data_IF_813024071407
#
_entry.id   IF_813024071407
#
_cell.length_a   1.000
_cell.length_b   1.000
_cell.length_c   1.000
_cell.angle_alpha   90.00
_cell.angle_beta   90.00
_cell.angle_gamma   90.00
#
_symmetry.space_group_name_H-M   'P 1'
#
loop_
_entity.id
_entity.type
_entity.pdbx_description
1 polymer ?
#
# COMPACT_ATOMS: atom_id res chain seq x y z
N UNK A 1 24.01 -3.40 43.34
CA UNK A 1 23.92 -2.82 42.13
C UNK A 1 22.53 -1.97 42.54
N UNK A 2 22.81 -0.59 41.93
CA UNK A 2 21.53 0.44 42.20
C UNK A 2 20.08 -0.35 41.33
N UNK A 3 19.39 0.01 42.37
CA UNK A 3 17.95 -0.67 41.64
C UNK A 3 17.48 0.71 40.87
N UNK A 4 17.21 0.36 39.42
CA UNK A 4 16.29 0.78 38.51
C UNK A 4 15.10 1.46 38.88
N UNK A 5 14.84 2.84 38.99
CA UNK A 5 13.74 3.44 39.53
C UNK A 5 12.23 2.86 38.73
N UNK A 6 11.47 2.69 39.66
CA UNK A 6 10.13 1.76 39.30
C UNK A 6 9.44 2.49 37.67
N UNK A 7 9.85 3.86 37.69
CA UNK A 7 9.15 4.63 36.54
C UNK A 7 10.62 4.20 35.15
N UNK A 8 11.64 4.32 35.55
CA UNK A 8 12.50 3.48 34.55
C UNK A 8 12.45 2.22 34.25
N UNK A 9 11.89 1.26 34.84
CA UNK A 9 11.90 0.08 34.31
C UNK A 9 10.32 -0.10 33.78
N UNK A 10 8.90 1.28 33.96
CA UNK A 10 8.29 1.43 33.29
C UNK A 10 8.21 1.65 31.69
N UNK A 11 8.99 2.41 31.38
CA UNK A 11 9.44 3.07 30.25
C UNK A 11 10.25 2.17 29.44
N UNK A 12 11.08 1.56 30.13
CA UNK A 12 12.04 0.00 29.50
C UNK A 12 10.81 -0.50 29.22
N UNK A 13 10.00 -0.80 29.71
CA UNK A 13 9.30 -2.39 29.99
C UNK A 13 8.49 -1.90 28.40
N UNK A 14 7.73 -1.00 28.81
CA UNK A 14 6.88 -0.29 27.06
C UNK A 14 7.90 -0.38 25.97
N UNK A 15 8.84 0.68 26.06
CA UNK A 15 9.81 0.74 25.11
C UNK A 15 10.22 -0.69 24.63
N UNK A 16 10.75 -1.44 25.26
CA UNK A 16 10.82 -2.64 25.03
C UNK A 16 10.10 -3.50 24.18
N UNK A 17 8.93 -3.46 24.54
CA UNK A 17 7.70 -3.98 23.56
C UNK A 17 7.90 -3.82 22.26
N UNK A 18 7.49 -2.35 22.15
CA UNK A 18 7.17 -1.27 21.17
C UNK A 18 8.57 -1.71 20.19
N UNK A 19 9.41 -1.69 20.89
CA UNK A 19 10.48 -2.43 19.79
C UNK A 19 10.54 -3.47 19.62
N UNK A 20 10.28 -4.45 20.18
CA UNK A 20 10.18 -5.76 20.03
C UNK A 20 8.85 -5.97 18.51
N UNK A 21 7.96 -5.36 18.55
CA UNK A 21 7.19 -5.52 17.51
C UNK A 21 7.27 -4.66 16.36
N UNK A 22 8.62 -3.57 16.26
CA UNK A 22 9.37 -3.21 15.28
C UNK A 22 9.74 -4.03 14.82
N UNK A 23 10.66 -4.38 15.49
CA UNK A 23 12.04 -5.30 15.52
C UNK A 23 11.26 -7.15 14.11
N UNK A 24 10.30 -7.68 14.96
CA UNK A 24 9.93 -8.94 14.82
C UNK A 24 8.82 -8.65 13.05
N UNK A 25 8.05 -7.69 12.93
CA UNK A 25 7.24 -7.40 11.81
C UNK A 25 7.66 -6.25 10.50
N UNK A 26 8.61 -5.45 11.01
CA UNK A 26 9.29 -4.39 10.20
C UNK A 26 10.58 -5.25 9.69
N UNK A 27 11.44 -5.67 10.83
CA UNK A 27 12.91 -6.06 10.46
C UNK A 27 12.80 -7.80 9.65
N UNK A 28 11.99 -8.55 10.60
CA UNK A 28 11.97 -10.04 10.02
C UNK A 28 11.23 -10.68 9.35
N UNK A 29 10.02 -9.51 9.46
CA UNK A 29 8.77 -10.45 8.27
C UNK A 29 8.35 -9.54 7.19
N UNK A 30 9.40 -8.47 7.19
CA UNK A 30 9.32 -7.54 6.39
C UNK A 30 7.87 -7.25 5.83
N UNK A 31 6.63 -7.06 6.72
CA UNK A 31 5.69 -6.63 6.77
C UNK A 31 4.57 -5.66 7.83
N UNK A 32 5.35 -4.18 7.93
CA UNK A 32 5.12 -3.34 8.61
C UNK A 32 3.69 -3.67 9.10
N UNK A 33 3.69 -2.93 10.26
CA UNK A 33 1.80 -3.30 11.06
C UNK A 33 1.37 -1.66 10.86
N UNK A 34 -0.10 -1.64 10.27
CA UNK A 34 -0.27 -0.02 9.97
C UNK A 34 0.12 0.59 11.36
N UNK A 35 0.03 2.29 11.53
CA UNK A 35 0.20 2.46 12.38
C UNK A 35 -1.06 2.66 13.59
N UNK A 36 -2.33 2.29 12.71
CA UNK A 36 -3.50 2.48 13.50
C UNK A 36 -3.50 1.14 14.79
N UNK A 37 -3.36 0.17 13.76
CA UNK A 37 -2.57 -1.41 14.78
C UNK A 37 -1.97 -1.21 15.33
N UNK A 38 -1.08 -0.62 15.60
CA UNK A 38 0.35 -0.50 16.42
C UNK A 38 -0.11 0.31 17.51
N UNK A 39 -0.89 1.41 16.99
CA UNK A 39 -1.38 2.06 18.33
C UNK A 39 -2.42 1.75 19.69
N UNK A 40 -3.55 0.45 18.86
CA UNK A 40 -4.64 -0.03 19.38
C UNK A 40 -3.68 -1.70 20.27
N UNK A 41 -2.23 -1.76 19.54
CA UNK A 41 -1.50 -3.29 20.59
C UNK A 41 -1.15 -1.89 21.58
N UNK A 42 -0.85 -0.85 21.27
CA UNK A 42 -0.15 -0.29 22.43
C UNK A 42 -0.64 0.00 23.41
N UNK A 43 -1.86 0.54 23.18
CA UNK A 43 -2.60 1.06 23.94
C UNK A 43 -3.26 -0.02 25.49
N UNK A 44 -3.30 -1.36 24.56
CA UNK A 44 -3.89 -2.64 25.52
C UNK A 44 -2.39 -2.81 26.21
N UNK A 45 -0.95 -2.89 25.76
CA UNK A 45 0.02 -3.11 26.59
C UNK A 45 0.81 -1.84 27.32
N UNK A 46 0.39 -0.60 26.82
CA UNK A 46 0.40 0.35 28.40
C UNK A 46 -0.41 0.24 29.30
N UNK A 47 -1.60 0.01 29.14
CA UNK A 47 -2.87 -0.51 30.25
C UNK A 47 -2.60 -1.16 30.56
N UNK A 48 -2.18 -2.83 30.43
CA UNK A 48 -1.84 -3.82 31.01
C UNK A 48 -0.71 -3.72 31.85
N UNK A 49 0.55 -3.04 31.10
CA UNK A 49 1.51 -2.92 31.85
C UNK A 49 1.69 -1.85 33.14
N UNK A 50 0.65 -0.88 32.93
CA UNK A 50 0.02 -0.30 34.12
C UNK A 50 -0.79 -0.91 35.06
N UNK A 51 -1.27 -1.35 34.84
CA UNK A 51 -2.05 -2.59 35.95
C UNK A 51 -1.07 -2.82 36.83
N UNK A 52 -0.05 -3.81 36.25
CA UNK A 52 0.62 -4.38 36.71
C UNK A 52 1.79 -3.85 37.78
N UNK A 53 1.87 -2.54 36.86
CA UNK A 53 3.07 -1.67 37.87
C UNK A 53 2.57 -0.80 39.16
N UNK A 54 0.82 -0.64 39.02
CA UNK A 54 -0.24 -0.05 40.17
C UNK A 54 -0.57 -1.11 41.33
N UNK A 55 -0.46 -2.74 40.99
CA UNK A 55 -1.07 -3.47 41.55
C UNK A 55 -0.81 -3.65 43.21
N UNK A 56 0.16 -2.57 43.61
CA UNK A 56 0.04 -2.47 45.34
C UNK A 56 0.50 -1.22 45.35
N UNK A 57 -0.30 -1.09 46.90
CA UNK A 57 0.05 0.71 46.86
C UNK A 57 1.52 1.01 46.75
N UNK A 58 2.80 0.34 47.51
CA UNK A 58 4.10 0.67 47.52
C UNK A 58 4.29 0.62 45.83
N UNK A 59 4.21 -0.03 45.28
CA UNK A 59 4.28 0.14 43.35
C UNK A 59 4.13 1.32 42.73
N UNK A 60 2.52 1.70 43.50
CA UNK A 60 2.01 2.84 42.90
C UNK A 60 2.70 4.26 43.46
N UNK A 61 3.12 3.93 45.11
CA UNK A 61 3.83 4.95 45.72
C UNK A 61 5.37 5.13 44.61
N UNK A 62 5.66 4.30 44.52
CA UNK A 62 7.24 4.55 43.99
C UNK A 62 7.39 4.68 42.35
N UNK A 63 6.60 4.60 41.70
CA UNK A 63 5.93 5.06 40.28
C UNK A 63 5.50 7.02 40.64
N UNK A 64 4.65 7.63 41.68
CA UNK A 64 4.16 8.48 41.44
C UNK A 64 5.04 9.74 42.59
N UNK A 65 5.68 9.03 43.70
CA UNK A 65 6.57 10.04 44.51
C UNK A 65 7.31 10.46 43.31
N UNK A 66 8.31 10.15 42.41
CA UNK A 66 9.55 10.76 41.86
C UNK A 66 8.46 12.14 40.69
N UNK A 67 7.16 12.04 40.52
CA UNK A 67 6.64 12.32 39.24
C UNK A 67 6.14 13.80 40.61
N UNK A 68 5.78 13.49 41.78
CA UNK A 68 5.54 14.24 43.15
C UNK A 68 6.44 15.30 43.32
N UNK A 69 7.61 14.48 43.38
CA UNK A 69 9.00 15.73 43.83
C UNK A 69 9.21 16.49 42.79
N UNK A 70 9.14 15.92 41.51
CA UNK A 70 9.30 17.16 40.46
C UNK A 70 8.46 18.14 40.56
N UNK A 71 6.90 18.03 40.41
CA UNK A 71 5.70 18.95 40.79
C UNK A 71 6.46 19.98 42.08
N UNK A 72 6.54 19.58 43.19
CA UNK A 72 6.92 20.17 44.34
C UNK A 72 7.97 20.63 45.41
N UNK A 73 8.99 20.18 44.87
CA UNK A 73 10.46 20.56 44.99
C UNK A 73 10.94 21.83 44.75
N UNK A 74 11.47 22.91 45.22
CA UNK A 74 11.41 24.19 44.66
C UNK A 74 13.35 23.57 44.08
N UNK A 75 13.71 22.66 44.98
CA UNK A 75 15.11 22.53 43.90
C UNK A 75 15.26 21.79 42.47
N UNK A 76 13.60 21.19 42.08
CA UNK A 76 13.66 21.08 40.78
C UNK A 76 12.44 21.99 39.94
N UNK A 77 12.89 23.38 40.37
CA UNK A 77 12.44 24.06 39.68
C UNK A 77 12.61 24.31 37.45
N UNK A 78 13.56 24.44 37.71
CA UNK A 78 14.27 23.96 36.32
C UNK A 78 13.59 22.92 35.47
N UNK A 79 13.60 21.79 36.33
CA UNK A 79 13.68 20.57 35.56
C UNK A 79 12.01 20.61 35.18
N UNK A 80 11.50 20.60 36.22
CA UNK A 80 9.55 21.19 36.28
C UNK A 80 9.38 21.75 35.04
N UNK A 81 10.21 23.21 34.63
CA UNK A 81 9.58 24.07 33.66
C UNK A 81 10.24 23.31 32.25
N UNK A 82 11.39 22.91 32.10
CA UNK A 82 11.76 22.42 31.06
C UNK A 82 10.65 21.06 30.84
N UNK A 83 10.36 19.92 31.55
CA UNK A 83 8.88 19.13 31.50
C UNK A 83 8.09 19.69 30.88
N UNK A 84 7.66 20.91 31.52
CA UNK A 84 5.57 20.98 31.61
C UNK A 84 5.58 22.03 29.86
N UNK A 85 7.03 22.47 29.74
CA UNK A 85 7.05 23.25 28.39
C UNK A 85 7.51 22.53 27.14
N UNK A 86 9.13 22.09 27.42
CA UNK A 86 9.63 21.15 26.46
C UNK A 86 8.46 19.88 26.12
N UNK A 87 7.85 19.08 26.58
CA UNK A 87 7.44 17.96 26.23
C UNK A 87 6.08 18.14 25.57
N UNK A 88 5.34 19.00 26.19
CA UNK A 88 3.60 19.71 25.54
C UNK A 88 4.17 20.70 24.19
N UNK A 89 5.16 21.38 23.98
CA UNK A 89 5.88 21.96 22.58
C UNK A 89 6.13 20.81 21.56
N UNK A 90 6.96 20.13 22.12
CA UNK A 90 7.38 18.98 21.43
C UNK A 90 5.81 18.09 21.02
N UNK A 91 5.10 17.92 21.64
CA UNK A 91 3.98 17.19 20.95
C UNK A 91 3.01 17.63 20.63
N UNK A 92 3.27 19.16 20.62
CA UNK A 92 2.29 20.48 19.45
C UNK A 92 2.97 20.06 18.21
N UNK A 93 4.78 20.53 18.67
CA UNK A 93 4.93 20.66 16.67
C UNK A 93 4.72 19.30 16.15
N UNK A 94 5.04 17.91 17.06
CA UNK A 94 4.54 16.46 16.20
C UNK A 94 3.67 16.52 15.91
N UNK A 95 2.40 17.10 16.35
CA UNK A 95 0.72 16.86 15.93
C UNK A 95 0.84 17.79 14.77
N UNK A 96 1.11 18.96 15.08
CA UNK A 96 1.21 20.20 13.79
C UNK A 96 1.70 19.57 12.74
N UNK A 97 2.80 19.07 12.44
CA UNK A 97 3.60 18.35 11.56
C UNK A 97 2.48 17.18 10.93
N UNK A 98 2.12 16.45 12.20
CA UNK A 98 1.43 15.42 11.14
C UNK A 98 -0.09 15.77 10.91
N UNK A 99 -0.64 16.80 11.46
CA UNK A 99 -1.73 17.92 10.17
C UNK A 99 -1.55 18.74 9.10
N UNK A 100 -0.75 18.41 9.03
CA UNK A 100 -0.23 19.59 7.75
C UNK A 100 -0.81 19.15 6.04
N UNK A 101 -1.71 19.83 5.88
CA UNK A 101 -2.13 19.43 4.77
C UNK A 101 -1.15 18.47 3.85
N UNK A 102 -1.27 17.68 3.46
CA UNK A 102 -0.33 16.54 2.29
C UNK A 102 -0.93 17.87 0.72
N UNK A 103 -0.35 18.03 -0.23
CA UNK A 103 0.13 18.27 -1.40
C UNK A 103 -0.59 16.91 -2.15
N UNK A 104 -0.89 16.05 -1.84
CA UNK A 104 -1.81 15.27 -2.50
C UNK A 104 -3.40 15.61 -3.04
N UNK A 105 -3.58 15.12 -4.00
CA UNK A 105 -4.83 15.95 -4.53
C UNK A 105 -5.93 14.76 -3.78
N UNK A 106 -6.72 15.67 -3.47
CA UNK A 106 -8.19 15.04 -2.40
C UNK A 106 -8.20 13.80 -3.03
N UNK A 107 -8.93 12.75 -2.24
CA UNK A 107 -9.66 11.63 -2.83
C UNK A 107 -10.55 11.50 -3.97
N UNK A 108 -11.31 12.57 -4.11
CA UNK A 108 -12.38 12.43 -4.81
C UNK A 108 -11.37 13.04 -6.39
N UNK A 109 -10.69 13.65 -6.60
CA UNK A 109 -9.55 14.23 -7.56
C UNK A 109 -8.67 13.08 -7.80
N UNK A 110 -8.42 12.30 -7.11
CA UNK A 110 -7.33 10.93 -7.57
C UNK A 110 -8.23 9.89 -8.81
N UNK A 111 -6.96 9.85 -10.08
CA UNK A 111 -7.23 9.17 -11.40
C UNK A 111 -7.60 7.43 -10.95
N UNK A 112 -8.43 7.29 -11.44
CA UNK A 112 -8.57 6.03 -11.54
C UNK A 112 -7.64 5.43 -12.42
N UNK A 113 -7.79 5.71 -13.96
CA UNK A 113 -6.65 5.49 -14.68
C UNK A 113 -5.41 6.51 -14.45
N UNK A 114 -4.91 6.68 -13.24
CA UNK A 114 -3.16 7.46 -13.56
C UNK A 114 -2.48 7.25 -14.50
N UNK A 115 -2.09 8.60 -14.99
CA UNK A 115 -0.77 8.52 -16.06
C UNK A 115 0.45 7.28 -15.59
N UNK A 116 0.65 6.39 -16.80
CA UNK A 116 1.94 5.62 -16.55
C UNK A 116 3.13 6.71 -16.23
N UNK A 117 3.86 5.84 -15.24
CA UNK A 117 5.54 6.58 -14.97
C UNK A 117 5.91 6.48 -16.67
N UNK A 118 6.87 7.47 -17.17
CA UNK A 118 7.67 7.11 -18.15
C UNK A 118 8.12 5.87 -18.63
N UNK A 119 8.79 5.34 -17.76
CA UNK A 119 9.15 3.92 -16.99
C UNK A 119 9.65 3.16 -15.86
N UNK A 120 9.21 1.92 -16.03
CA UNK A 120 9.42 1.10 -14.78
C UNK A 120 10.58 -0.29 -15.01
N UNK A 121 10.42 -0.77 -13.67
CA UNK A 121 11.22 -2.18 -13.00
C UNK A 121 10.31 -3.21 -13.30
N UNK A 122 10.04 -4.00 -14.65
CA UNK A 122 9.58 -5.47 -13.99
C UNK A 122 9.85 -6.82 -14.98
N UNK A 123 9.59 -7.37 -14.38
CA UNK A 123 10.36 -8.91 -14.70
C UNK A 123 12.07 -8.44 -13.80
N UNK A 124 12.67 -7.46 -13.39
CA UNK A 124 13.95 -6.81 -12.98
C UNK A 124 14.60 -6.28 -14.27
N UNK A 125 14.03 -6.13 -15.10
CA UNK A 125 14.06 -5.50 -16.31
C UNK A 125 13.69 -3.67 -16.33
N UNK A 126 14.51 -2.94 -16.96
CA UNK A 126 13.71 -1.57 -17.13
C UNK A 126 13.30 -1.45 -18.51
N UNK A 127 11.58 -1.23 -18.95
CA UNK A 127 11.06 -0.51 -19.72
C UNK A 127 10.92 1.05 -19.46
N UNK A 128 10.80 1.27 -21.20
CA UNK A 128 10.38 2.70 -20.96
C UNK A 128 8.97 2.40 -22.01
N UNK A 129 8.19 2.68 -20.85
CA UNK A 129 6.83 2.58 -21.10
C UNK A 129 5.85 3.58 -22.14
N UNK A 130 6.83 4.50 -22.83
CA UNK A 130 6.75 5.91 -23.96
C UNK A 130 6.92 4.64 -25.14
N UNK A 131 7.83 4.11 -25.51
CA UNK A 131 7.68 3.39 -26.75
C UNK A 131 8.09 1.83 -26.65
N UNK A 132 7.05 1.25 -25.56
CA UNK A 132 7.01 0.12 -24.99
C UNK A 132 5.67 -0.32 -25.83
N UNK A 133 5.71 -1.56 -27.09
CA UNK A 133 4.89 -1.75 -28.28
C UNK A 133 4.69 -3.56 -27.61
N UNK A 134 3.89 -4.03 -27.89
CA UNK A 134 3.50 -5.58 -27.82
C UNK A 134 3.81 -6.44 -29.12
N UNK A 135 4.59 -7.18 -28.68
CA UNK A 135 5.82 -7.85 -29.77
C UNK A 135 5.26 -8.79 -30.64
N UNK A 136 3.75 -9.07 -30.24
CA UNK A 136 3.16 -9.62 -30.93
C UNK A 136 1.82 -9.27 -31.56
N UNK A 137 1.62 -7.91 -31.61
CA UNK A 137 0.49 -6.79 -32.46
C UNK A 137 0.65 -7.00 -34.12
N UNK A 138 1.83 -7.13 -34.60
CA UNK A 138 1.92 -7.03 -35.72
C UNK A 138 1.39 -7.92 -36.75
N UNK A 139 1.52 -9.71 -36.05
CA UNK A 139 0.81 -10.98 -36.17
C UNK A 139 -0.35 -10.59 -36.39
N UNK A 140 -1.40 -9.79 -36.35
CA UNK A 140 -2.77 -9.81 -36.47
C UNK A 140 -2.78 -9.59 -37.75
N UNK A 141 -1.67 -8.77 -38.61
CA UNK A 141 -1.75 -8.34 -40.29
C UNK A 141 -0.81 -9.65 -41.33
N UNK A 142 0.56 -10.12 -40.19
CA UNK A 142 1.48 -10.80 -41.01
C UNK A 142 1.33 -12.34 -40.51
N UNK A 143 0.50 -12.50 -39.61
CA UNK A 143 -0.10 -14.26 -39.61
C UNK A 143 -1.07 -14.17 -38.52
N UNK A 144 -2.43 -13.97 -39.20
CA UNK A 144 -3.54 -14.25 -38.75
C UNK A 144 -3.73 -15.28 -37.82
N UNK A 145 -3.39 -16.73 -38.49
CA UNK A 145 -3.24 -18.16 -37.51
C UNK A 145 -2.78 -18.07 -36.39
N UNK A 146 -1.45 -17.08 -36.26
CA UNK A 146 -0.72 -17.10 -34.72
C UNK A 146 -1.09 -16.55 -34.23
N UNK A 147 -1.45 -15.03 -34.80
CA UNK A 147 -1.95 -13.93 -33.79
C UNK A 147 -3.29 -15.02 -32.80
N UNK A 148 -4.34 -15.58 -33.62
CA UNK A 148 -5.13 -16.39 -32.78
C UNK A 148 -4.94 -16.72 -31.99
N UNK A 149 -4.13 -18.06 -32.56
CA UNK A 149 -3.54 -18.66 -31.33
C UNK A 149 -2.84 -18.40 -29.92
N UNK A 150 -2.16 -17.27 -30.11
CA UNK A 150 -1.69 -16.32 -28.60
C UNK A 150 -2.91 -15.62 -28.41
N UNK A 151 -4.39 -14.95 -28.85
CA UNK A 151 -5.42 -14.88 -28.10
C UNK A 151 -6.00 -15.81 -27.60
N UNK A 152 -6.39 -16.95 -28.04
CA UNK A 152 -6.72 -18.39 -27.54
C UNK A 152 -5.85 -18.42 -26.23
N UNK A 153 -4.45 -18.65 -26.28
CA UNK A 153 -3.60 -18.61 -25.06
C UNK A 153 -3.75 -17.65 -23.61
N UNK A 154 -4.12 -16.27 -24.23
CA UNK A 154 -4.25 -14.67 -23.50
C UNK A 154 -5.56 -15.62 -22.54
N UNK A 155 -6.61 -15.96 -23.69
CA UNK A 155 -8.09 -16.28 -23.25
C UNK A 155 -8.06 -17.09 -21.73
N UNK A 156 -7.10 -18.72 -22.30
CA UNK A 156 -7.21 -19.57 -21.10
C UNK A 156 -6.32 -18.75 -19.89
N UNK A 157 -5.34 -18.03 -19.87
CA UNK A 157 -4.62 -17.11 -18.52
C UNK A 157 -5.27 -16.26 -18.10
N UNK A 158 -6.50 -15.67 -18.91
CA UNK A 158 -7.35 -14.75 -18.20
C UNK A 158 -8.54 -15.39 -17.59
N UNK A 159 -9.45 -16.63 -18.33
CA UNK A 159 -9.89 -17.69 -17.09
C UNK A 159 -9.58 -17.88 -16.36
N UNK A 160 -8.06 -18.45 -15.97
CA UNK A 160 -7.52 -18.90 -14.62
C UNK A 160 -7.21 -17.90 -13.83
N UNK A 161 -6.98 -16.75 -14.14
CA UNK A 161 -6.48 -15.78 -13.34
C UNK A 161 -7.60 -14.51 -12.92
N UNK A 162 -8.10 -13.99 -14.21
CA UNK A 162 -8.64 -12.72 -13.95
C UNK A 162 -10.17 -12.64 -13.62
N UNK A 163 -10.43 -13.76 -14.24
CA UNK A 163 -12.22 -13.91 -14.32
C UNK A 163 -13.02 -13.80 -13.25
N UNK A 164 -12.18 -13.53 -11.82
CA UNK A 164 -12.71 -14.14 -10.70
C UNK A 164 -12.77 -12.58 -9.96
N UNK A 165 -12.25 -11.25 -10.75
CA UNK A 165 -12.32 -10.46 -10.53
C UNK A 165 -13.19 -9.49 -11.48
N UNK A 166 -12.61 -9.73 -12.82
CA UNK A 166 -13.13 -8.76 -13.84
C UNK A 166 -14.12 -9.49 -15.07
N UNK A 167 -14.34 -10.50 -14.24
CA UNK A 167 -15.94 -11.36 -14.49
C UNK A 167 -15.64 -12.41 -16.09
N UNK A 168 -16.28 -13.00 -16.38
CA UNK A 168 -15.99 -14.22 -17.46
C UNK A 168 -16.74 -13.33 -18.70
N UNK A 169 -17.38 -12.35 -18.91
CA UNK A 169 -17.75 -11.45 -19.88
C UNK A 169 -16.79 -10.04 -19.90
N UNK A 170 -16.11 -10.34 -18.87
CA UNK A 170 -15.00 -8.85 -19.01
C UNK A 170 -15.79 -7.77 -18.57
N UNK A 171 -16.93 -7.35 -17.79
CA UNK A 171 -17.78 -6.84 -17.71
C UNK A 171 -17.15 -5.93 -15.82
N UNK A 172 -16.54 -6.22 -15.12
CA UNK A 172 -16.24 -6.11 -14.22
C UNK A 172 -16.85 -6.30 -13.22
N UNK A 173 -17.61 -7.66 -12.88
CA UNK A 173 -18.58 -8.27 -12.06
C UNK A 173 -18.58 -9.74 -11.93
N UNK A 174 -17.37 -9.87 -12.05
CA UNK A 174 -16.59 -11.53 -11.13
C UNK A 174 -16.98 -11.62 -9.64
N UNK A 175 -16.91 -13.04 -9.37
CA UNK A 175 -17.49 -13.11 -8.42
C UNK A 175 -16.74 -12.68 -6.92
N UNK A 176 -16.11 -11.70 -7.36
CA UNK A 176 -14.98 -11.11 -6.19
C UNK A 176 -15.29 -9.88 -6.44
N UNK A 177 -16.04 -9.58 -7.19
CA UNK A 177 -15.49 -7.82 -7.39
C UNK A 177 -16.39 -7.34 -6.44
N UNK A 178 -17.78 -7.70 -5.69
CA UNK A 178 -17.96 -6.97 -4.92
C UNK A 178 -17.57 -6.71 -3.22
N UNK A 179 -16.57 -7.19 -3.39
CA UNK A 179 -15.96 -7.30 -2.20
C UNK A 179 -14.52 -6.45 -2.23
N UNK A 180 -14.08 -5.24 -3.43
CA UNK A 180 -13.18 -5.07 -4.18
C UNK A 180 -13.28 -3.47 -3.77
N UNK A 181 -12.58 -2.71 -3.58
CA UNK A 181 -12.28 -1.04 -3.41
C UNK A 181 -11.31 -0.72 -3.24
N UNK A 182 -10.91 0.10 -5.44
CA UNK A 182 -11.80 0.01 -6.41
C UNK A 182 -12.21 -1.09 -6.91
N UNK A 183 -13.34 -0.87 -7.54
CA UNK A 183 -14.14 -2.65 -7.98
C UNK A 183 -13.23 -2.61 -9.07
N UNK A 184 -12.76 -4.14 -9.63
CA UNK A 184 -12.63 -4.47 -10.82
C UNK A 184 -12.85 -3.27 -12.33
N UNK A 185 -12.24 -2.83 -13.39
CA UNK A 185 -12.50 -2.40 -14.33
C UNK A 185 -13.52 -3.37 -15.47
N UNK A 186 -14.48 -2.59 -15.87
CA UNK A 186 -15.03 -3.04 -17.21
C UNK A 186 -14.75 -3.13 -17.99
N UNK A 187 -13.90 -3.80 -18.89
CA UNK A 187 -13.58 -3.84 -20.08
C UNK A 187 -14.23 -3.33 -21.41
N UNK A 188 -15.69 -3.59 -20.93
CA UNK A 188 -16.88 -3.77 -22.04
C UNK A 188 -16.76 -1.91 -22.25
N UNK A 189 -16.53 -1.34 -21.10
CA UNK A 189 -17.20 -0.03 -21.89
C UNK A 189 -15.63 0.95 -22.55
N UNK A 190 -16.44 1.34 -23.92
CA UNK A 190 -16.05 2.13 -25.07
C UNK A 190 -15.08 3.12 -24.05
N UNK A 191 -15.28 3.50 -23.08
CA UNK A 191 -14.64 4.67 -22.15
C UNK A 191 -13.33 4.09 -21.32
N UNK A 192 -12.88 2.91 -21.75
CA UNK A 192 -12.01 2.34 -20.73
C UNK A 192 -11.33 1.47 -21.88
N UNK A 193 -11.43 0.27 -22.58
CA UNK A 193 -10.70 -0.45 -22.96
C UNK A 193 -9.90 0.34 -24.32
N UNK A 194 -10.48 0.64 -25.27
CA UNK A 194 -10.44 1.75 -26.18
C UNK A 194 -9.63 2.99 -25.99
N UNK A 195 -9.49 3.43 -24.56
CA UNK A 195 -9.03 4.44 -24.12
C UNK A 195 -7.35 4.41 -23.80
N UNK A 196 -7.21 2.81 -23.70
CA UNK A 196 -6.02 2.91 -23.41
C UNK A 196 -4.77 2.13 -24.25
N UNK A 197 -4.03 2.36 -23.99
CA UNK A 197 -2.65 1.96 -24.62
C UNK A 197 -1.92 0.62 -23.95
N UNK A 198 -1.76 -0.34 -24.87
CA UNK A 198 -1.50 -1.63 -24.60
C UNK A 198 0.26 -1.83 -23.16
N UNK A 199 1.13 -0.51 -23.50
CA UNK A 199 2.06 -0.28 -22.67
C UNK A 199 1.62 0.07 -21.54
N UNK A 200 0.42 0.69 -21.59
CA UNK A 200 -0.20 0.87 -20.29
C UNK A 200 -1.04 -0.28 -19.14
N UNK A 201 -1.71 -1.12 -19.65
CA UNK A 201 -2.14 -2.14 -19.46
C UNK A 201 -1.06 -3.32 -18.85
N UNK A 202 -0.02 -3.49 -20.16
CA UNK A 202 0.91 -4.32 -19.42
C UNK A 202 1.72 -3.82 -18.03
N UNK A 203 2.17 -2.43 -17.76
CA UNK A 203 2.57 -1.98 -16.28
C UNK A 203 1.17 -2.24 -15.12
N UNK A 204 0.21 -2.10 -15.49
CA UNK A 204 -0.99 -2.01 -14.73
C UNK A 204 -1.03 -3.95 -14.12
N UNK A 205 -1.08 -4.41 -15.50
CA UNK A 205 -1.06 -6.05 -15.07
C UNK A 205 0.24 -6.48 -14.38
N UNK A 206 1.54 -6.30 -14.70
CA UNK A 206 2.67 -6.65 -14.22
C UNK A 206 2.73 -6.37 -12.81
N UNK A 207 2.65 -4.82 -12.60
CA UNK A 207 2.84 -4.17 -11.33
C UNK A 207 2.00 -4.05 -10.31
N UNK A 208 0.74 -4.36 -10.91
CA UNK A 208 -0.93 -4.89 -9.79
C UNK A 208 -1.27 -3.26 -9.10
N UNK A 209 -1.94 -3.31 -8.03
CA UNK A 209 -2.16 -2.53 -7.26
C UNK A 209 -1.16 -1.97 -6.22
N UNK A 210 0.02 -2.73 -5.99
CA UNK A 210 1.21 -2.08 -5.49
C UNK A 210 1.88 -0.84 -6.42
N UNK A 211 2.11 -1.59 -7.54
CA UNK A 211 2.58 -0.45 -9.26
C UNK A 211 1.73 0.86 -8.93
N UNK A 212 0.60 0.97 -8.58
CA UNK A 212 0.20 2.44 -8.73
C UNK A 212 0.86 3.83 -7.89
N UNK A 213 0.74 4.79 -8.60
CA UNK A 213 0.88 5.97 -7.69
C UNK A 213 0.12 6.13 -6.57
N UNK A 214 0.45 7.39 -5.49
CA UNK A 214 -0.32 7.63 -4.79
C UNK A 214 -1.14 8.76 -5.12
N UNK A 215 -1.34 9.17 -6.02
CA UNK A 215 -2.42 9.74 -6.77
C UNK A 215 -3.20 8.93 -7.05
N UNK A 216 -3.25 7.54 -7.31
CA UNK A 216 -4.24 6.99 -8.04
C UNK A 216 -5.65 7.13 -7.41
N UNK A 217 -5.67 6.33 -6.02
CA UNK A 217 -6.88 6.42 -5.89
C UNK A 217 -6.91 6.15 -3.88
N UNK A 218 -7.53 6.55 -3.56
CA UNK A 218 -7.05 6.50 -1.67
C UNK A 218 -7.32 5.11 -1.05
N UNK A 219 -7.38 4.21 -2.29
CA UNK A 219 -7.37 2.60 -1.82
C UNK A 219 -6.08 2.16 -2.31
N UNK A 220 -5.26 1.22 -2.50
CA UNK A 220 -4.51 0.15 -2.87
C UNK A 220 -4.97 -0.55 -3.36
N UNK A 221 -5.34 -0.88 -4.45
CA UNK A 221 -6.33 -1.45 -5.39
C UNK A 221 -5.90 -2.80 -5.51
N UNK A 222 -6.69 -4.05 -5.23
CA UNK A 222 -6.34 -5.55 -4.37
C UNK A 222 -5.73 -5.93 -5.81
N UNK A 223 -5.67 -5.78 -7.06
CA UNK A 223 -5.03 -6.30 -8.38
C UNK A 223 -3.81 -6.76 -7.53
N UNK A 224 -3.15 -8.20 -7.97
CA UNK A 224 -2.30 -8.84 -7.97
C UNK A 224 -0.86 -8.42 -8.26
N UNK A 225 0.15 -8.55 -7.96
CA UNK A 225 1.72 -8.34 -8.53
C UNK A 225 1.75 -9.37 -9.70
N UNK A 226 1.12 -8.92 -10.89
CA UNK A 226 0.85 -10.43 -11.94
C UNK A 226 2.60 -10.92 -12.43
N UNK A 227 3.65 -10.15 -12.69
CA UNK A 227 4.50 -10.60 -13.05
C UNK A 227 5.30 -11.24 -12.08
N UNK A 228 5.32 -11.91 -10.70
CA UNK A 228 5.25 -12.65 -9.69
C UNK A 228 4.88 -14.24 -10.14
N UNK A 229 3.91 -14.33 -11.07
CA UNK A 229 3.07 -15.57 -11.32
C UNK A 229 2.57 -15.58 -12.66
N UNK A 230 2.96 -14.57 -13.77
CA UNK A 230 2.43 -14.99 -15.40
C UNK A 230 4.18 -14.61 -15.48
N UNK A 231 4.26 -15.33 -17.11
CA UNK A 231 5.54 -14.78 -17.80
C UNK A 231 5.27 -13.40 -18.15
N UNK A 232 6.09 -12.97 -18.67
CA UNK A 232 6.29 -11.46 -19.86
C UNK A 232 5.11 -11.79 -21.31
N UNK A 233 5.07 -13.15 -21.86
CA UNK A 233 4.33 -13.61 -22.73
C UNK A 233 3.19 -13.52 -22.23
N UNK A 234 3.00 -14.14 -21.19
CA UNK A 234 1.71 -14.60 -20.68
C UNK A 234 0.65 -12.94 -20.70
N UNK A 235 1.32 -12.10 -20.14
CA UNK A 235 1.01 -10.77 -19.70
C UNK A 235 0.54 -10.43 -21.47
N UNK A 236 1.57 -10.36 -22.27
CA UNK A 236 1.05 -9.77 -23.38
C UNK A 236 0.13 -10.46 -24.41
N UNK A 237 -0.07 -11.71 -24.40
CA UNK A 237 -1.55 -12.67 -24.37
C UNK A 237 -2.54 -12.12 -24.20
N UNK A 238 -2.57 -11.72 -22.61
CA UNK A 238 -3.81 -11.84 -22.07
C UNK A 238 -4.05 -10.19 -22.67
N UNK A 239 -3.26 -9.14 -23.02
CA UNK A 239 -3.57 -7.91 -23.80
C UNK A 239 -3.86 -8.41 -24.47
N UNK A 240 -3.42 -9.19 -25.92
CA UNK A 240 -4.14 -9.24 -27.12
C UNK A 240 -5.82 -10.02 -26.96
N UNK A 241 -5.96 -10.52 -26.06
CA UNK A 241 -7.30 -11.46 -25.59
C UNK A 241 -8.19 -10.66 -25.16
N UNK A 242 -7.96 -9.54 -24.52
CA UNK A 242 -8.45 -8.35 -23.77
C UNK A 242 -8.86 -7.49 -25.27
N UNK A 243 -8.51 -7.10 -26.33
CA UNK A 243 -8.60 -6.27 -27.07
C UNK A 243 -9.87 -7.08 -28.32
N UNK A 244 -9.76 -8.56 -28.59
CA UNK A 244 -9.81 -9.53 -29.58
C UNK A 244 -11.12 -9.52 -28.90
N UNK A 245 -11.64 -10.09 -27.94
CA UNK A 245 -13.14 -10.02 -26.97
C UNK A 245 -13.55 -8.66 -26.87
N UNK A 246 -12.73 -7.61 -26.84
CA UNK A 246 -13.99 -6.58 -26.72
C UNK A 246 -14.74 -5.74 -28.19
N UNK A 247 -13.73 -6.46 -29.25
CA UNK A 247 -13.88 -5.88 -30.53
C UNK A 247 -12.76 -4.29 -30.53
N UNK A 248 -12.05 -3.77 -29.78
CA UNK A 248 -11.57 -2.58 -29.80
C UNK A 248 -10.55 -2.88 -29.93
N UNK A 249 -9.59 -1.48 -30.63
CA UNK A 249 -7.97 -1.55 -31.04
C UNK A 249 -7.58 -0.28 -29.90
N UNK A 250 -6.73 -1.24 -29.63
CA UNK A 250 -5.42 -0.02 -28.91
C UNK A 250 -5.39 0.85 -29.44
N UNK A 251 -5.29 2.24 -28.47
CA UNK A 251 -4.77 3.45 -28.71
C UNK A 251 -3.51 3.14 -28.73
N UNK A 252 -2.93 4.05 -29.98
CA UNK A 252 -1.33 3.82 -30.34
C UNK A 252 -1.54 5.77 -29.35
N UNK A 253 0.28 6.06 -29.38
CA UNK A 253 1.19 6.81 -29.75
C UNK A 253 0.91 7.33 -31.01
N UNK A 254 -0.03 8.95 -31.10
CA UNK A 254 0.33 8.86 -32.67
C UNK A 254 1.66 10.15 -32.81
N UNK A 255 2.08 9.14 -33.56
CA UNK A 255 3.52 10.01 -33.93
C UNK A 255 2.92 10.07 -35.93
N UNK A 256 2.44 11.56 -35.33
CA UNK A 256 1.99 12.65 -36.59
C UNK A 256 3.54 12.99 -36.60
#
# INVERSE_FOLDING_TARGET
MPKIPRLAQLVLVIGGIYAGFWLIFDLLLGQPIPASLMGMYMFFVVTGVLMVFTATEESTRQLVDPIQALVEEPGRRLMRNVVFFLVPGLAAVAVFLQMQPSDEAPLELRSIHPAPPSSAKIFGKRYDLMSLENPYRHLEKDDPEQFRELVAAGGEVYIRNCQYCHGDKLDGKGPYAQGLNPVPLNFQDIGTIAQLQESFLFWRIATGGPGLPKEATPWISSMPVWQEFLSEEQIWQVILYLYDYTGHQPRSWGHE
#
